data_IF_690720618083
#
_entry.id   IF_690720618083
#
_cell.length_a   1.000
_cell.length_b   1.000
_cell.length_c   1.000
_cell.angle_alpha   90.00
_cell.angle_beta   90.00
_cell.angle_gamma   90.00
#
_symmetry.space_group_name_H-M   'P 1'
#
loop_
_entity.id
_entity.type
_entity.pdbx_description
1 polymer ?
#
# COMPACT_ATOMS: atom_id res chain seq x y z
N UNK A 1 8.90 5.79 22.52
CA UNK A 1 9.31 7.43 22.42
C UNK A 1 9.22 7.69 21.06
N UNK A 2 8.68 8.84 20.76
CA UNK A 2 9.82 9.54 19.63
C UNK A 2 9.71 8.46 18.33
N UNK A 3 9.22 7.46 18.00
CA UNK A 3 9.34 6.68 17.35
C UNK A 3 8.70 6.90 15.75
N UNK A 4 8.90 6.72 14.34
CA UNK A 4 8.26 7.70 13.52
C UNK A 4 8.00 6.55 12.36
N UNK A 5 6.56 6.07 12.27
CA UNK A 5 5.98 4.70 11.28
C UNK A 5 5.51 5.92 9.72
N UNK A 6 6.10 5.12 9.08
CA UNK A 6 5.74 5.93 7.42
C UNK A 6 5.42 4.70 6.80
N UNK A 7 4.79 4.83 5.81
CA UNK A 7 4.15 4.69 4.76
C UNK A 7 3.81 5.40 3.71
N UNK A 8 2.95 4.53 2.70
CA UNK A 8 2.51 4.86 1.54
C UNK A 8 1.58 4.04 1.03
N UNK A 9 -0.02 4.78 0.87
CA UNK A 9 -1.05 4.21 0.32
C UNK A 9 -1.67 5.01 -0.95
N UNK A 10 -2.64 4.92 -1.71
CA UNK A 10 -2.93 5.27 -2.62
C UNK A 10 -3.86 6.36 -2.05
N UNK A 11 -3.92 7.26 -2.54
CA UNK A 11 -4.54 8.80 -2.21
C UNK A 11 -6.11 8.54 -2.64
N UNK A 12 -6.78 7.80 -1.70
CA UNK A 12 -8.56 8.23 -1.57
C UNK A 12 -9.15 9.27 -2.40
N UNK A 13 -8.43 10.61 -2.20
CA UNK A 13 -9.30 12.21 -2.28
C UNK A 13 -9.07 11.99 -4.31
N UNK A 14 -7.61 11.43 -4.59
CA UNK A 14 -7.55 11.43 -5.92
C UNK A 14 -8.18 10.36 -6.95
N UNK A 15 -8.69 9.15 -5.89
CA UNK A 15 -9.48 8.03 -6.53
C UNK A 15 -10.37 8.58 -6.84
N UNK A 16 -11.36 8.86 -5.54
CA UNK A 16 -12.79 9.72 -6.00
C UNK A 16 -13.13 10.85 -6.52
N UNK A 17 -12.19 11.68 -6.98
CA UNK A 17 -12.12 13.09 -7.62
C UNK A 17 -11.70 12.40 -9.22
N UNK A 18 -11.22 11.38 -9.55
CA UNK A 18 -11.21 10.86 -10.67
C UNK A 18 -12.36 10.25 -11.08
N UNK A 19 -12.78 9.17 -10.17
CA UNK A 19 -14.03 8.41 -10.41
C UNK A 19 -15.31 9.11 -10.81
N UNK A 20 -15.12 10.62 -10.19
CA UNK A 20 -16.62 11.73 -9.99
C UNK A 20 -16.33 12.09 -11.58
N UNK A 21 -15.26 12.67 -11.88
CA UNK A 21 -14.83 13.17 -13.51
C UNK A 21 -15.24 11.87 -14.67
N UNK A 22 -14.88 10.72 -14.39
CA UNK A 22 -14.92 9.75 -15.36
C UNK A 22 -16.57 9.64 -15.75
N UNK A 23 -16.36 9.21 -17.12
CA UNK A 23 -18.13 8.72 -17.62
C UNK A 23 -18.65 7.45 -16.96
N UNK A 24 -17.44 6.80 -16.63
CA UNK A 24 -18.01 5.03 -15.91
C UNK A 24 -17.73 5.13 -14.53
N UNK A 25 -17.94 3.97 -14.15
CA UNK A 25 -16.99 3.49 -12.86
C UNK A 25 -15.84 2.86 -12.81
N UNK A 26 -15.11 3.45 -14.34
CA UNK A 26 -13.37 3.17 -14.27
C UNK A 26 -12.80 4.19 -14.78
N UNK A 27 -11.62 4.34 -14.30
CA UNK A 27 -10.79 5.40 -15.06
C UNK A 27 -9.16 4.61 -15.26
N UNK A 28 -8.34 5.18 -15.97
CA UNK A 28 -6.77 4.97 -15.96
C UNK A 28 -6.20 5.52 -17.38
N UNK A 29 -4.88 4.87 -17.88
CA UNK A 29 -3.82 5.34 -18.97
C UNK A 29 -3.58 4.13 -18.61
N UNK A 30 -2.44 3.84 -20.17
CA UNK A 30 -2.16 2.94 -20.89
C UNK A 30 -1.08 1.87 -19.50
N UNK A 31 -0.80 2.69 -18.67
CA UNK A 31 -0.11 2.12 -17.50
C UNK A 31 -0.87 1.94 -16.33
N UNK A 32 -2.21 2.17 -16.09
CA UNK A 32 -2.75 1.56 -14.88
C UNK A 32 -4.36 1.82 -15.13
N UNK A 33 -5.26 0.83 -14.48
CA UNK A 33 -6.41 0.80 -14.56
C UNK A 33 -6.94 0.83 -13.24
N UNK A 34 -8.13 1.88 -12.93
CA UNK A 34 -9.18 1.50 -11.42
C UNK A 34 -10.47 1.39 -12.04
N UNK A 35 -11.04 0.29 -11.49
CA UNK A 35 -12.27 0.25 -11.62
C UNK A 35 -13.16 -0.01 -10.04
N UNK A 36 -14.34 0.78 -10.06
CA UNK A 36 -15.41 0.42 -8.93
C UNK A 36 -16.42 -0.24 -9.57
N UNK A 37 -16.93 -1.42 -8.30
CA UNK A 37 -18.36 -2.42 -8.19
C UNK A 37 -19.31 -1.61 -8.38
N UNK A 38 -20.26 -1.55 -9.33
CA UNK A 38 -21.76 -1.10 -9.18
C UNK A 38 -22.14 -0.95 -8.21
N UNK A 39 -22.08 -1.56 -6.73
CA UNK A 39 -22.18 -0.58 -5.77
C UNK A 39 -22.24 1.07 -5.22
N UNK A 40 -20.90 0.83 -5.92
CA UNK A 40 -20.69 2.43 -6.12
C UNK A 40 -20.94 3.42 -7.11
N UNK A 41 -21.98 3.04 -8.21
CA UNK A 41 -22.32 3.88 -9.21
C UNK A 41 -23.31 5.01 -8.61
N UNK A 42 -23.43 5.51 -7.52
CA UNK A 42 -23.65 6.95 -6.87
C UNK A 42 -22.34 7.71 -7.04
N UNK A 43 -21.46 7.37 -7.00
CA UNK A 43 -19.75 7.87 -6.67
C UNK A 43 -20.26 8.66 -5.60
N UNK A 44 -20.69 8.52 -4.43
CA UNK A 44 -21.16 8.72 -3.07
C UNK A 44 -20.30 7.77 -1.99
N UNK A 45 -19.61 8.73 -1.40
CA UNK A 45 -18.47 7.66 -0.11
C UNK A 45 -18.95 8.50 1.22
N UNK A 46 -19.72 7.99 2.01
CA UNK A 46 -20.54 8.74 3.30
C UNK A 46 -18.95 8.70 4.18
N UNK A 47 -19.09 9.71 4.95
CA UNK A 47 -17.68 9.38 6.08
C UNK A 47 -17.83 8.27 7.41
N UNK A 48 -19.13 8.05 7.61
CA UNK A 48 -19.66 7.81 8.67
C UNK A 48 -20.02 6.31 8.56
N UNK A 49 -19.74 6.00 7.07
CA UNK A 49 -19.18 4.23 6.54
C UNK A 49 -17.85 4.35 5.66
N UNK A 50 -16.74 4.23 6.24
CA UNK A 50 -15.33 4.73 5.72
C UNK A 50 -14.78 3.15 5.21
N UNK A 51 -15.49 2.25 5.79
CA UNK A 51 -14.48 0.87 5.40
C UNK A 51 -15.41 0.33 4.51
N UNK A 52 -14.60 -0.39 3.80
CA UNK A 52 -15.27 -1.67 2.82
C UNK A 52 -15.20 -1.26 1.62
N UNK A 53 -14.88 0.47 1.37
CA UNK A 53 -15.26 0.56 -0.29
C UNK A 53 -13.62 -0.56 -1.44
N UNK A 54 -13.81 -1.25 -1.34
CA UNK A 54 -13.59 -1.47 -2.84
C UNK A 54 -13.49 -1.24 -4.26
N UNK A 55 -12.40 -1.32 -4.34
CA UNK A 55 -11.94 -0.87 -6.34
C UNK A 55 -11.45 -2.62 -6.44
N UNK A 56 -11.22 -2.18 -7.94
CA UNK A 56 -9.85 -3.43 -8.62
C UNK A 56 -9.28 -2.46 -8.82
N UNK A 57 -7.58 -2.48 -9.15
CA UNK A 57 -6.65 -2.09 -9.75
C UNK A 57 -5.68 -2.77 -10.45
N UNK A 58 -5.32 -2.38 -11.49
CA UNK A 58 -3.77 -3.12 -12.47
C UNK A 58 -2.96 -1.57 -12.63
N UNK A 59 -1.82 -2.69 -12.48
CA UNK A 59 -0.72 -1.92 -12.82
C UNK A 59 0.39 -2.31 -13.67
N UNK A 60 0.44 -2.26 -14.96
CA UNK A 60 1.41 -2.38 -16.19
C UNK A 60 2.57 -2.95 -15.24
N UNK A 61 3.17 -4.38 -15.91
CA UNK A 61 4.25 -5.19 -15.19
C UNK A 61 4.29 -5.23 -13.93
N UNK A 62 3.02 -4.73 -12.62
CA UNK A 62 3.31 -4.95 -11.22
C UNK A 62 1.72 -5.88 -11.29
N UNK A 63 0.97 -5.22 -11.12
CA UNK A 63 -0.28 -5.85 -10.55
C UNK A 63 -1.29 -5.75 -11.67
N UNK A 64 -2.29 -7.05 -11.49
CA UNK A 64 -3.06 -7.41 -12.45
C UNK A 64 -4.37 -7.50 -11.49
N UNK A 65 -5.17 -6.60 -11.62
CA UNK A 65 -6.73 -6.93 -11.36
C UNK A 65 -6.65 -7.15 -10.19
N UNK A 66 -6.02 -6.24 -9.25
CA UNK A 66 -6.24 -6.83 -7.56
C UNK A 66 -7.15 -5.92 -6.91
N UNK A 67 -7.76 -6.64 -5.74
CA UNK A 67 -8.70 -5.71 -5.34
C UNK A 67 -7.80 -5.27 -4.22
N UNK A 68 -8.25 -3.92 -3.69
CA UNK A 68 -8.27 -2.81 -3.10
C UNK A 68 -8.98 -1.90 -2.61
N UNK A 69 -8.68 -1.41 -1.51
CA UNK A 69 -10.08 -0.74 -0.56
C UNK A 69 -9.37 0.65 -0.36
N UNK A 70 -10.17 1.87 -0.18
CA UNK A 70 -10.09 3.20 0.16
C UNK A 70 -9.35 3.51 1.44
N UNK A 71 -8.35 4.08 1.73
CA UNK A 71 -7.99 4.47 2.81
C UNK A 71 -8.96 5.75 3.25
N UNK A 72 -9.96 5.91 3.89
CA UNK A 72 -10.14 7.20 4.47
C UNK A 72 -9.41 7.92 4.86
N UNK A 73 -7.91 8.65 4.83
CA UNK A 73 -7.16 9.24 5.86
C UNK A 73 -7.64 9.57 7.21
N UNK A 74 -8.32 10.95 7.03
CA UNK A 74 -8.95 10.82 8.23
C UNK A 74 -9.58 10.26 9.43
N UNK A 75 -10.39 8.91 9.13
CA UNK A 75 -9.94 7.68 9.85
C UNK A 75 -9.16 7.01 10.53
N UNK A 76 -7.94 6.71 9.44
CA UNK A 76 -6.70 6.29 9.64
C UNK A 76 -6.08 6.72 10.41
N UNK A 77 -6.01 8.30 10.81
CA UNK A 77 -5.19 9.35 11.69
C UNK A 77 -6.18 9.30 12.67
N UNK A 78 -7.80 9.31 13.07
CA UNK A 78 -8.27 8.58 14.56
C UNK A 78 -7.94 7.06 14.96
N UNK A 79 -7.69 6.61 14.10
CA UNK A 79 -7.71 5.03 14.57
C UNK A 79 -5.59 4.90 14.86
N UNK A 80 -5.35 5.60 14.70
CA UNK A 80 -3.65 5.75 14.76
C UNK A 80 -3.93 7.08 15.89
N UNK A 81 -4.46 7.79 16.34
CA UNK A 81 -3.97 8.55 17.42
C UNK A 81 -4.70 7.95 18.68
N UNK A 82 -5.28 6.99 18.69
CA UNK A 82 -6.18 6.22 19.24
C UNK A 82 -4.70 5.03 20.32
N UNK A 83 -3.69 5.05 19.50
CA UNK A 83 -2.74 3.68 19.45
C UNK A 83 -1.51 4.98 19.85
N UNK A 84 -1.94 6.36 20.29
CA UNK A 84 -0.77 7.22 20.37
C UNK A 84 0.12 7.41 19.42
N UNK A 85 -0.03 7.65 18.44
CA UNK A 85 0.47 7.94 17.15
C UNK A 85 0.14 9.32 16.69
N UNK A 86 0.72 10.61 16.15
CA UNK A 86 0.73 11.74 16.15
C UNK A 86 0.73 11.70 14.82
N UNK A 87 -0.44 12.26 13.60
CA UNK A 87 0.32 12.53 12.51
C UNK A 87 1.35 13.59 11.83
N UNK A 88 2.11 13.54 11.66
CA UNK A 88 3.59 14.58 11.24
C UNK A 88 3.50 15.29 9.79
N UNK A 89 3.18 14.51 9.16
CA UNK A 89 2.31 14.44 7.57
C UNK A 89 1.94 13.81 6.83
N UNK A 90 1.21 14.20 5.94
CA UNK A 90 0.76 12.97 4.42
C UNK A 90 1.01 14.40 3.28
N UNK A 91 1.38 13.53 2.11
CA UNK A 91 1.50 14.24 0.92
C UNK A 91 0.90 13.37 -0.29
N UNK A 92 0.70 13.98 -0.92
CA UNK A 92 0.81 13.21 -2.09
C UNK A 92 2.03 13.42 -2.84
N UNK A 93 2.13 12.11 -3.79
CA UNK A 93 3.45 12.05 -3.99
C UNK A 93 4.44 12.90 -5.27
N UNK A 94 3.18 13.57 -6.26
CA UNK A 94 3.65 14.82 -6.87
C UNK A 94 3.85 16.52 -6.05
N UNK A 95 3.19 16.03 -4.69
CA UNK A 95 3.45 17.49 -4.21
C UNK A 95 4.54 17.27 -3.44
N UNK A 96 5.02 16.17 -2.94
CA UNK A 96 6.50 15.79 -2.03
C UNK A 96 7.62 15.99 -2.71
N UNK A 97 7.17 15.18 -4.40
CA UNK A 97 8.43 15.60 -5.35
C UNK A 97 8.56 16.76 -5.33
N UNK A 98 7.86 17.43 -5.94
CA UNK A 98 7.81 19.16 -6.65
C UNK A 98 8.37 19.82 -5.56
N UNK A 99 8.36 19.54 -3.96
CA UNK A 99 8.69 20.02 -2.96
C UNK A 99 10.48 19.99 -2.67
N UNK A 100 10.60 18.55 -2.61
CA UNK A 100 11.65 17.71 -2.15
C UNK A 100 13.27 16.91 -3.59
N UNK A 101 12.65 17.49 -4.50
CA UNK A 101 13.32 16.53 -5.57
C UNK A 101 14.73 17.55 -5.73
N UNK A 102 15.37 18.93 -5.44
CA UNK A 102 16.13 19.93 -5.70
C UNK A 102 17.44 19.34 -4.55
N UNK A 103 16.48 19.16 -2.93
CA UNK A 103 17.05 18.69 -1.99
C UNK A 103 17.74 17.34 -2.06
N UNK A 104 17.00 16.45 -2.59
CA UNK A 104 17.58 14.72 -2.62
C UNK A 104 17.95 14.69 -3.65
N UNK A 105 18.64 15.59 -5.01
CA UNK A 105 18.49 14.90 -6.30
C UNK A 105 19.88 14.06 -6.65
N UNK A 106 20.54 14.38 -5.43
CA UNK A 106 21.78 13.08 -5.29
C UNK A 106 21.22 11.94 -5.15
N UNK A 107 20.24 11.65 -3.82
CA UNK A 107 19.77 10.03 -3.85
C UNK A 107 19.06 9.93 -5.55
N UNK A 108 18.08 10.79 -5.77
CA UNK A 108 17.32 10.70 -6.88
C UNK A 108 18.27 9.46 -8.21
N UNK A 109 19.86 10.39 -8.10
CA UNK A 109 20.31 10.35 -9.34
C UNK A 109 21.33 8.73 -8.83
N UNK A 110 21.47 8.61 -7.59
CA UNK A 110 21.88 7.28 -7.22
C UNK A 110 21.11 5.80 -7.44
N UNK A 111 19.67 6.39 -6.94
CA UNK A 111 18.83 4.91 -7.51
C UNK A 111 18.20 4.94 -8.48
N UNK A 112 18.58 6.23 -9.41
CA UNK A 112 18.10 5.90 -10.80
C UNK A 112 17.01 5.86 -11.26
N UNK A 113 16.08 6.89 -9.88
CA UNK A 113 14.76 7.02 -10.29
C UNK A 113 13.91 7.78 -11.39
N UNK A 114 15.38 9.01 -12.10
CA UNK A 114 14.61 9.43 -12.67
C UNK A 114 15.35 8.83 -14.21
N UNK A 115 14.23 9.25 -15.64
CA UNK A 115 14.80 8.80 -17.29
C UNK A 115 16.17 9.38 -17.01
N UNK A 116 17.07 9.10 -18.46
CA UNK A 116 18.67 10.07 -18.12
C UNK A 116 17.80 11.08 -19.43
N UNK A 117 16.69 11.13 -19.96
CA UNK A 117 16.25 13.00 -20.04
C UNK A 117 15.26 14.07 -18.86
N UNK A 118 15.53 13.35 -17.70
CA UNK A 118 15.16 13.98 -16.33
C UNK A 118 13.44 14.13 -16.18
N UNK A 119 12.91 13.61 -16.97
CA UNK A 119 11.41 13.66 -17.55
C UNK A 119 10.47 12.53 -17.74
N UNK A 120 9.43 12.34 -16.48
CA UNK A 120 8.26 11.00 -16.69
C UNK A 120 7.40 11.76 -17.75
N UNK A 121 7.22 10.97 -18.56
CA UNK A 121 5.80 10.87 -19.05
C UNK A 121 4.78 11.46 -18.44
N UNK A 122 3.38 12.00 -19.16
CA UNK A 122 2.17 12.26 -18.21
C UNK A 122 1.66 11.37 -17.61
N UNK A 123 1.65 10.29 -18.41
CA UNK A 123 0.95 9.26 -18.25
C UNK A 123 1.56 8.72 -16.75
N UNK A 124 2.79 8.65 -16.91
CA UNK A 124 3.43 7.79 -15.59
C UNK A 124 3.47 9.02 -14.46
N UNK A 125 3.41 10.42 -14.97
CA UNK A 125 3.03 10.94 -13.61
C UNK A 125 1.39 11.02 -12.95
N UNK A 126 0.52 10.36 -14.04
CA UNK A 126 -0.94 10.13 -13.52
C UNK A 126 -0.39 8.65 -12.52
N UNK A 127 0.04 8.24 -12.73
CA UNK A 127 0.47 6.69 -11.80
C UNK A 127 1.10 7.16 -10.41
N UNK A 128 2.19 7.83 -10.15
CA UNK A 128 2.57 8.83 -9.19
C UNK A 128 1.81 9.63 -8.34
N UNK A 129 0.64 9.95 -8.72
CA UNK A 129 -0.27 11.20 -8.24
C UNK A 129 -1.53 9.86 -8.10
N UNK A 130 -1.39 9.02 -8.36
CA UNK A 130 -2.51 8.30 -7.43
C UNK A 130 -1.76 7.62 -5.84
N UNK A 131 -0.97 8.15 -5.47
CA UNK A 131 -0.34 8.16 -4.07
C UNK A 131 0.00 8.75 -3.36
N UNK A 132 0.04 8.43 -2.06
CA UNK A 132 0.56 9.75 -1.07
C UNK A 132 1.39 8.75 0.10
N UNK A 133 2.35 9.78 0.72
CA UNK A 133 3.12 9.49 1.80
C UNK A 133 2.43 10.08 2.97
N UNK A 134 2.68 9.08 4.15
CA UNK A 134 2.51 9.67 5.26
C UNK A 134 3.73 9.20 6.60
N UNK A 135 3.62 10.10 7.51
CA UNK A 135 4.27 10.01 8.98
C UNK A 135 3.63 10.35 9.76
N UNK A 136 3.42 9.02 10.77
CA UNK A 136 3.06 9.14 12.41
C UNK A 136 4.37 9.12 12.88
N UNK A 137 4.05 9.78 14.19
CA UNK A 137 5.09 9.83 15.58
C UNK A 137 4.83 9.32 16.49
N UNK A 138 5.23 8.29 17.26
CA UNK A 138 4.44 7.70 18.62
C UNK A 138 4.70 8.81 19.91
N UNK A 139 3.39 9.66 20.00
CA UNK A 139 3.53 10.26 21.56
C UNK A 139 4.57 9.56 22.89
N UNK A 140 5.11 11.16 23.60
CA UNK A 140 5.80 10.13 24.50
C UNK A 140 4.79 10.83 25.47
N UNK A 141 3.76 9.92 26.10
CA UNK A 141 2.78 9.54 26.94
C UNK A 141 3.27 8.84 28.34
N UNK A 142 4.46 9.14 28.61
CA UNK A 142 4.99 8.50 29.51
C UNK A 142 5.00 7.37 29.73
N UNK A 143 4.05 6.40 29.55
CA UNK A 143 3.95 5.06 29.38
C UNK A 143 5.08 3.95 29.32
N UNK A 144 5.71 3.03 30.24
CA UNK A 144 6.87 2.29 30.44
C UNK A 144 7.04 1.87 28.43
N UNK A 145 7.96 1.47 28.26
CA UNK A 145 8.05 1.27 27.32
C UNK A 145 7.60 -0.53 27.11
N UNK A 146 6.66 -0.89 25.77
CA UNK A 146 6.74 -2.17 26.01
C UNK A 146 7.22 -3.41 26.20
N UNK A 147 7.05 -4.22 27.44
CA UNK A 147 8.38 -5.60 27.33
C UNK A 147 8.58 -5.38 26.51
N UNK A 148 10.16 -6.11 26.14
CA UNK A 148 10.81 -6.53 25.04
C UNK A 148 10.63 -7.60 24.98
N UNK A 149 10.16 -7.96 23.19
CA UNK A 149 9.88 -9.06 22.54
C UNK A 149 10.49 -10.59 23.09
N UNK A 150 9.92 -11.59 23.60
CA UNK A 150 10.39 -12.56 24.36
C UNK A 150 11.59 -13.16 23.24
N UNK A 151 13.10 -13.40 23.92
CA UNK A 151 13.84 -13.27 23.39
C UNK A 151 14.40 -14.29 22.40
N UNK A 152 13.19 -15.14 22.26
CA UNK A 152 13.15 -16.26 20.92
C UNK A 152 12.46 -16.40 19.56
N UNK A 153 12.29 -15.06 19.85
CA UNK A 153 11.52 -14.33 18.24
C UNK A 153 12.73 -12.92 17.53
N UNK A 154 13.40 -12.68 18.80
CA UNK A 154 14.86 -11.81 17.74
C UNK A 154 15.64 -12.71 17.07
N UNK A 155 15.83 -12.75 15.52
CA UNK A 155 16.84 -13.22 14.80
C UNK A 155 16.71 -14.30 14.19
N UNK A 156 15.53 -15.23 14.47
CA UNK A 156 15.30 -16.34 13.54
C UNK A 156 15.69 -16.10 12.18
N UNK A 157 16.57 -16.75 11.54
CA UNK A 157 16.15 -16.64 10.22
C UNK A 157 15.25 -16.94 9.39
N UNK A 158 14.18 -16.08 8.50
CA UNK A 158 13.52 -16.88 7.84
C UNK A 158 13.83 -17.83 7.13
N UNK A 159 12.92 -19.01 6.48
CA UNK A 159 13.42 -20.06 6.21
C UNK A 159 12.22 -19.99 4.99
N UNK A 160 12.49 -21.11 3.94
CA UNK A 160 11.16 -20.62 2.62
C UNK A 160 10.47 -21.71 3.73
N UNK A 161 10.57 -22.41 4.38
CA UNK A 161 9.67 -23.18 5.23
C UNK A 161 8.55 -22.07 6.18
N UNK A 162 8.59 -20.78 6.36
CA UNK A 162 8.56 -20.13 6.77
C UNK A 162 7.64 -19.03 6.67
N UNK A 163 7.62 -18.74 4.64
CA UNK A 163 6.84 -17.93 4.02
C UNK A 163 5.37 -18.76 3.47
N UNK A 164 4.33 -18.36 4.27
CA UNK A 164 3.36 -18.39 4.00
C UNK A 164 2.78 -17.88 2.41
N UNK A 165 3.15 -18.34 1.50
CA UNK A 165 2.46 -18.26 -0.33
C UNK A 165 0.93 -18.61 0.12
N UNK A 166 0.86 -17.21 0.26
CA UNK A 166 -1.11 -17.34 0.10
C UNK A 166 -1.31 -17.22 -1.38
N UNK A 167 -1.44 -18.47 -1.70
CA UNK A 167 -1.80 -18.78 -3.23
C UNK A 167 -3.34 -19.37 -3.20
N UNK A 168 -4.21 -18.55 -3.84
CA UNK A 168 -5.43 -19.13 -3.82
C UNK A 168 -6.26 -19.59 -2.91
N UNK A 169 -6.51 -18.65 -2.13
CA UNK A 169 -8.14 -18.07 -1.54
C UNK A 169 -9.31 -18.42 -2.13
N UNK A 170 -9.18 -18.14 -3.67
CA UNK A 170 -10.01 -18.32 -4.88
C UNK A 170 -10.21 -19.71 -5.29
N UNK A 171 -9.99 -20.67 -4.71
CA UNK A 171 -10.54 -22.31 -5.14
C UNK A 171 -10.70 -23.12 -4.22
N UNK A 172 -12.25 -23.09 -3.91
CA UNK A 172 -13.18 -23.86 -3.56
C UNK A 172 -12.29 -24.86 -2.49
N UNK A 173 -13.09 -25.51 -1.30
CA UNK A 173 -12.84 -26.39 -0.30
C UNK A 173 -12.26 -27.74 -1.23
N UNK A 174 -11.08 -28.34 -0.50
CA UNK A 174 -10.72 -29.63 -1.44
C UNK A 174 -9.63 -30.26 -0.95
N UNK A 175 -8.89 -30.99 0.19
CA UNK A 175 -8.35 -31.71 -0.09
C UNK A 175 -6.69 -31.50 -0.17
N UNK A 176 -6.25 -31.24 1.40
CA UNK A 176 -4.87 -31.15 1.54
C UNK A 176 -3.91 -32.36 1.01
N UNK A 177 -3.42 -32.27 -0.23
CA UNK A 177 -2.29 -33.14 -0.66
C UNK A 177 -0.80 -32.96 -0.44
N UNK A 178 -0.76 -34.16 0.86
CA UNK A 178 0.52 -33.53 1.37
C UNK A 178 1.78 -34.06 0.06
N UNK A 179 2.88 -33.17 0.27
CA UNK A 179 3.67 -33.59 -1.02
C UNK A 179 4.77 -34.49 0.05
N UNK A 180 5.11 -35.74 -1.01
CA UNK A 180 6.03 -36.05 -0.37
C UNK A 180 7.60 -35.79 -0.36
N UNK A 181 8.08 -35.85 1.35
CA UNK A 181 9.83 -35.63 1.46
C UNK A 181 10.85 -35.88 0.80
N UNK A 182 11.51 -35.51 0.01
CA UNK A 182 12.74 -36.15 -0.89
C UNK A 182 14.27 -37.14 -0.58
N UNK A 183 13.65 -37.63 0.73
CA UNK A 183 14.64 -38.75 1.31
C UNK A 183 14.40 -40.12 1.72
N UNK A 184 13.36 -40.90 0.78
CA UNK A 184 13.08 -42.41 0.88
C UNK A 184 13.23 -43.14 -0.07
N UNK A 185 14.30 -42.69 -1.22
CA UNK A 185 14.71 -43.61 -2.68
C UNK A 185 15.95 -43.37 -2.29
N UNK A 186 16.35 -43.84 -1.29
CA UNK A 186 17.99 -45.24 -0.84
C UNK A 186 17.83 -46.17 0.20
N UNK A 187 17.24 -47.16 0.17
CA UNK A 187 17.17 -48.52 0.10
C UNK A 187 16.61 -49.95 -0.37
N UNK A 188 16.86 -50.18 -1.14
CA UNK A 188 16.79 -51.82 -1.17
C UNK A 188 17.78 -51.74 -2.70
#
# INVERSE_FOLDING_TARGET
>A
PGGVFVGTTTDANVLVRRLREAPALEFGNVHYNVRFGAAHAAKKFPADAPFGISYRFSLTESVEDCEEYLVHFPTLRRLAEEHGLELVSVQNFTDLFAAEWRSNKPLLDKMRVLPPNGFFPDAQWEVAHLYCGFAFRKRDDGAPPPPPLPSGLGHRRLTLDDIVILQDVAAGAGGGRKRPRPDEETRQ
#
